data_IF_591759823627
#
_entry.id   IF_591759823627
#
_cell.length_a   1.000
_cell.length_b   1.000
_cell.length_c   1.000
_cell.angle_alpha   90.00
_cell.angle_beta   90.00
_cell.angle_gamma   90.00
#
_symmetry.space_group_name_H-M   'P 1'
#
loop_
_entity.id
_entity.type
_entity.pdbx_description
1 polymer ?
#
# COMPACT_ATOMS: atom_id res chain seq x y z
N UNK A 1 -26.62 -9.53 -0.90
CA UNK A 1 -25.76 -8.46 -1.22
C UNK A 1 -25.27 -9.14 -2.59
N UNK A 2 -25.47 -7.36 -3.41
CA UNK A 2 -25.55 -7.59 -4.67
C UNK A 2 -23.57 -7.27 -5.15
N UNK A 3 -23.11 -8.39 -5.43
CA UNK A 3 -21.69 -8.17 -6.08
C UNK A 3 -21.14 -6.90 -7.05
N UNK A 4 -21.10 -5.97 -6.95
CA UNK A 4 -20.42 -5.28 -8.21
C UNK A 4 -19.57 -5.53 -8.55
N UNK A 5 -20.27 -6.33 -9.98
CA UNK A 5 -19.78 -6.41 -11.39
C UNK A 5 -18.18 -5.45 -11.52
N UNK A 6 -17.07 -5.85 -11.12
CA UNK A 6 -16.10 -4.87 -11.49
C UNK A 6 -15.90 -4.89 -12.66
N UNK A 7 -16.27 -5.94 -14.12
CA UNK A 7 -15.91 -5.61 -15.69
C UNK A 7 -16.54 -5.02 -16.28
N UNK A 8 -17.71 -4.45 -15.94
CA UNK A 8 -18.67 -3.29 -15.73
C UNK A 8 -18.00 -1.45 -15.46
N UNK A 9 -17.13 -1.46 -14.05
CA UNK A 9 -16.58 -0.60 -13.62
C UNK A 9 -15.11 -0.10 -14.53
N UNK A 10 -14.75 -1.12 -15.30
CA UNK A 10 -13.30 -1.15 -16.17
C UNK A 10 -13.66 -0.32 -17.58
N UNK A 11 -14.50 -0.81 -17.82
CA UNK A 11 -15.62 -0.14 -19.01
C UNK A 11 -16.03 1.39 -18.74
N UNK A 12 -16.64 1.58 -17.63
CA UNK A 12 -17.50 2.96 -17.43
C UNK A 12 -15.85 4.11 -16.86
N UNK A 13 -14.95 3.34 -16.80
CA UNK A 13 -13.20 3.89 -16.32
C UNK A 13 -13.05 4.15 -17.65
N UNK A 14 -12.65 3.59 -19.21
CA UNK A 14 -12.40 3.75 -20.34
C UNK A 14 -13.31 4.81 -21.06
N UNK A 15 -14.89 5.08 -20.67
CA UNK A 15 -15.60 6.11 -21.14
C UNK A 15 -15.18 7.50 -20.54
N UNK A 16 -15.17 7.49 -19.10
CA UNK A 16 -14.93 8.63 -18.15
C UNK A 16 -13.85 9.29 -18.86
N UNK A 17 -12.54 8.27 -19.12
CA UNK A 17 -11.58 9.26 -19.66
C UNK A 17 -11.65 10.19 -21.25
N UNK A 18 -12.39 9.21 -22.14
CA UNK A 18 -12.44 9.93 -23.45
C UNK A 18 -14.01 11.02 -23.44
N UNK A 19 -14.75 11.03 -22.30
CA UNK A 19 -15.08 12.40 -22.09
C UNK A 19 -14.79 13.57 -21.57
N UNK A 20 -13.59 13.49 -21.09
CA UNK A 20 -12.34 14.31 -19.92
C UNK A 20 -12.24 15.13 -21.30
N UNK A 21 -11.91 14.58 -22.73
CA UNK A 21 -10.99 15.16 -23.53
C UNK A 21 -11.24 16.12 -24.00
N UNK A 22 -12.50 16.26 -23.95
CA UNK A 22 -13.36 17.07 -25.17
C UNK A 22 -13.29 18.43 -24.68
N UNK A 23 -13.34 19.30 -23.95
CA UNK A 23 -13.20 20.44 -23.48
C UNK A 23 -12.11 20.80 -22.68
N UNK A 24 -11.45 21.81 -23.03
CA UNK A 24 -10.90 22.73 -22.58
C UNK A 24 -8.96 21.59 -21.89
N UNK A 25 -8.28 21.90 -23.29
CA UNK A 25 -6.98 21.83 -22.65
C UNK A 25 -6.33 22.41 -21.87
N UNK A 26 -6.44 22.47 -20.49
CA UNK A 26 -5.46 23.10 -19.83
C UNK A 26 -4.10 22.42 -19.92
N UNK A 27 -3.01 23.01 -19.77
CA UNK A 27 -1.69 22.09 -20.13
C UNK A 27 -1.69 21.40 -18.61
N UNK A 28 -1.85 20.40 -18.92
CA UNK A 28 -1.30 19.07 -17.29
C UNK A 28 -0.05 19.27 -17.06
N UNK A 29 0.46 19.90 -16.09
CA UNK A 29 1.44 19.80 -15.47
C UNK A 29 2.03 18.48 -15.11
N UNK A 30 3.36 18.08 -15.63
CA UNK A 30 3.90 16.63 -15.30
C UNK A 30 4.94 16.70 -14.24
N UNK A 31 4.79 16.19 -13.29
CA UNK A 31 5.91 15.98 -12.58
C UNK A 31 6.13 14.08 -12.07
N UNK A 32 7.48 14.12 -12.32
CA UNK A 32 7.95 12.69 -12.41
C UNK A 32 8.61 12.92 -11.13
N UNK A 33 8.31 11.50 -10.16
CA UNK A 33 9.35 11.48 -8.80
C UNK A 33 9.89 10.04 -8.70
N UNK A 34 11.29 10.00 -8.30
CA UNK A 34 11.86 8.84 -7.80
C UNK A 34 11.51 8.43 -6.51
N UNK A 35 12.02 7.37 -6.12
CA UNK A 35 11.92 6.93 -4.37
C UNK A 35 13.20 5.79 -4.60
N UNK A 36 14.47 5.82 -4.09
CA UNK A 36 15.18 4.52 -3.46
C UNK A 36 15.52 4.54 -2.32
N UNK A 37 15.10 3.17 -1.76
CA UNK A 37 15.52 2.97 -0.46
C UNK A 37 15.64 1.71 -0.02
N UNK A 38 16.78 1.46 1.40
CA UNK A 38 16.85 0.19 2.11
C UNK A 38 15.70 0.51 3.13
N UNK A 39 15.15 -1.09 3.30
CA UNK A 39 14.19 -1.06 3.96
C UNK A 39 14.50 -3.02 4.79
N UNK A 40 14.07 -2.53 6.35
CA UNK A 40 14.49 -4.07 7.11
C UNK A 40 12.79 -4.01 7.62
N UNK A 41 12.48 -5.40 7.70
CA UNK A 41 11.41 -5.93 7.91
C UNK A 41 11.90 -6.98 8.79
N UNK A 42 11.37 -7.18 10.37
CA UNK A 42 11.68 -7.82 11.45
C UNK A 42 10.54 -9.39 11.17
N UNK A 43 9.92 -9.66 10.44
CA UNK A 43 8.67 -10.56 10.29
C UNK A 43 7.89 -10.27 9.38
N UNK A 44 8.87 -9.99 8.26
CA UNK A 44 8.29 -10.51 6.39
C UNK A 44 7.16 -11.16 6.33
N UNK A 45 7.23 -12.36 6.91
CA UNK A 45 6.44 -13.67 6.50
C UNK A 45 5.37 -13.68 7.65
N UNK A 46 5.22 -12.70 8.79
CA UNK A 46 4.12 -12.55 9.47
C UNK A 46 3.59 -13.60 10.19
N UNK A 47 4.86 -14.54 10.93
CA UNK A 47 5.18 -15.48 11.62
C UNK A 47 5.06 -15.26 13.05
N UNK A 48 4.29 -16.15 14.18
CA UNK A 48 3.58 -15.90 15.18
C UNK A 48 4.95 -16.13 16.32
N UNK A 49 5.68 -18.05 15.94
CA UNK A 49 6.50 -18.26 16.76
C UNK A 49 7.99 -18.09 16.31
N UNK A 50 8.71 -17.79 17.08
CA UNK A 50 10.23 -17.31 17.31
C UNK A 50 11.32 -17.95 15.82
N UNK A 51 10.36 -19.34 16.12
CA UNK A 51 12.09 -20.52 15.34
C UNK A 51 11.13 -19.94 13.78
N UNK A 52 10.01 -19.64 13.23
CA UNK A 52 9.11 -18.93 11.92
C UNK A 52 9.63 -17.80 11.42
N UNK A 53 9.82 -16.97 12.50
CA UNK A 53 9.84 -15.56 11.90
C UNK A 53 11.31 -15.41 11.03
N UNK A 54 10.43 -14.87 9.92
CA UNK A 54 11.97 -14.28 8.89
C UNK A 54 12.18 -12.75 8.67
N UNK A 55 12.70 -12.07 9.41
CA UNK A 55 14.14 -10.76 9.42
C UNK A 55 14.28 -10.82 7.92
N UNK A 56 14.38 -9.70 7.18
CA UNK A 56 14.46 -9.82 6.03
C UNK A 56 15.23 -7.76 5.37
N UNK A 57 16.25 -7.78 4.44
CA UNK A 57 16.42 -6.29 4.12
C UNK A 57 15.80 -6.57 2.43
N UNK A 58 15.85 -4.95 1.89
CA UNK A 58 15.33 -5.53 1.01
C UNK A 58 15.72 -4.01 0.29
N UNK A 59 16.18 -3.55 -1.23
CA UNK A 59 16.53 -2.41 -1.84
C UNK A 59 15.07 -2.12 -2.73
N UNK A 60 14.44 -1.34 -2.72
CA UNK A 60 13.78 -0.55 -3.26
C UNK A 60 13.73 0.43 -4.45
N UNK A 61 13.29 0.51 -5.46
CA UNK A 61 13.22 1.66 -6.32
C UNK A 61 11.92 1.85 -6.93
N UNK A 62 11.12 3.27 -6.82
CA UNK A 62 10.44 3.75 -7.29
C UNK A 62 9.95 4.25 -8.17
N UNK A 63 9.13 4.86 -9.33
CA UNK A 63 9.53 5.63 -10.32
C UNK A 63 7.82 6.47 -10.23
N UNK A 64 7.44 7.58 -9.98
CA UNK A 64 5.89 7.96 -10.61
C UNK A 64 6.02 8.98 -11.39
N UNK A 65 4.97 9.14 -12.03
CA UNK A 65 5.17 10.11 -13.23
C UNK A 65 3.37 10.70 -12.80
N UNK A 66 3.04 11.95 -12.44
CA UNK A 66 1.74 12.63 -12.40
C UNK A 66 1.90 13.65 -13.17
N UNK A 67 0.48 13.52 -13.87
CA UNK A 67 0.16 14.84 -14.68
C UNK A 67 -1.11 15.14 -13.39
N UNK A 68 -1.30 16.63 -13.50
CA UNK A 68 -2.28 17.28 -12.86
C UNK A 68 -2.72 18.45 -13.47
N UNK A 69 -4.57 18.33 -13.69
CA UNK A 69 -5.24 18.98 -14.42
C UNK A 69 -6.11 19.71 -12.87
N UNK A 70 -5.82 21.36 -13.07
CA UNK A 70 -6.52 22.00 -12.12
C UNK A 70 -7.85 22.09 -13.23
N UNK A 71 -8.63 22.15 -12.22
CA UNK A 71 -10.56 22.19 -12.80
C UNK A 71 -10.86 23.59 -11.99
N UNK A 72 -12.36 24.18 -12.02
CA UNK A 72 -12.50 25.33 -11.41
C UNK A 72 -12.86 25.03 -10.10
N UNK A 73 -13.17 26.09 -9.36
CA UNK A 73 -13.62 26.14 -8.30
C UNK A 73 -12.88 25.20 -6.92
N UNK A 74 -11.69 25.19 -7.01
CA UNK A 74 -10.65 24.35 -6.02
C UNK A 74 -10.63 22.96 -6.39
N UNK A 75 -11.47 22.75 -7.74
CA UNK A 75 -11.18 20.93 -7.12
C UNK A 75 -9.99 20.84 -8.94
N UNK A 76 -9.61 19.42 -8.67
CA UNK A 76 -8.18 19.34 -9.31
C UNK A 76 -8.50 17.54 -9.57
N UNK A 77 -7.91 17.16 -10.75
CA UNK A 77 -7.82 16.04 -11.04
C UNK A 77 -6.19 15.52 -11.48
N UNK A 78 -6.00 14.26 -10.80
CA UNK A 78 -4.37 13.71 -11.12
C UNK A 78 -4.99 12.19 -11.80
N UNK A 79 -3.70 11.88 -12.83
CA UNK A 79 -3.31 11.20 -13.34
C UNK A 79 -2.11 10.43 -13.21
N UNK A 80 -1.87 9.49 -12.39
CA UNK A 80 -0.81 8.78 -12.37
C UNK A 80 -0.19 7.42 -12.57
N UNK A 81 1.13 7.25 -13.51
CA UNK A 81 2.10 5.77 -13.60
C UNK A 81 2.67 5.96 -12.62
N UNK A 82 2.74 4.68 -12.33
CA UNK A 82 3.84 4.25 -11.08
C UNK A 82 4.19 2.69 -11.46
N UNK A 83 5.65 2.47 -11.43
CA UNK A 83 6.54 1.48 -11.62
C UNK A 83 7.43 1.38 -9.98
N UNK A 84 7.37 0.16 -9.76
CA UNK A 84 8.28 -0.16 -8.84
C UNK A 84 8.91 -1.54 -8.66
N UNK A 85 10.40 -1.65 -8.26
CA UNK A 85 10.92 -2.83 -8.00
C UNK A 85 11.56 -3.07 -6.80
N UNK A 86 11.60 -3.90 -6.26
CA UNK A 86 11.71 -4.84 -4.63
C UNK A 86 12.73 -5.64 -5.03
N UNK A 87 14.23 -5.85 -4.36
CA UNK A 87 15.10 -6.95 -4.21
C UNK A 87 15.19 -7.29 -2.93
N UNK A 88 15.23 -8.23 -2.05
CA UNK A 88 15.50 -8.98 -1.04
C UNK A 88 16.93 -9.86 -1.22
N UNK A 89 17.63 -9.39 -0.05
CA UNK A 89 18.81 -9.86 0.34
C UNK A 89 18.41 -11.60 0.87
N UNK A 90 17.37 -11.68 1.37
CA UNK A 90 17.00 -13.31 1.42
C UNK A 90 15.82 -13.23 0.71
N UNK A 91 15.25 -14.84 0.76
CA UNK A 91 13.72 -14.73 -0.11
C UNK A 91 13.60 -14.03 -1.28
N UNK A 92 14.67 -14.52 -2.29
CA UNK A 92 14.61 -14.00 -3.67
C UNK A 92 13.23 -14.47 -4.39
N UNK A 93 12.50 -14.79 -4.17
CA UNK A 93 11.10 -15.60 -4.36
C UNK A 93 9.82 -14.53 -4.20
N UNK A 94 10.32 -13.63 -2.94
CA UNK A 94 9.82 -12.34 -2.69
C UNK A 94 10.00 -11.06 -3.60
N UNK A 95 11.19 -11.10 -4.55
CA UNK A 95 11.78 -10.25 -5.20
C UNK A 95 10.38 -10.36 -6.09
N UNK A 96 10.34 -8.78 -6.64
CA UNK A 96 8.60 -8.31 -7.31
C UNK A 96 9.44 -7.03 -8.13
N UNK A 97 8.50 -6.99 -9.19
CA UNK A 97 8.17 -5.48 -10.08
C UNK A 97 7.02 -5.53 -10.37
N UNK A 98 6.32 -4.43 -9.96
CA UNK A 98 4.80 -3.94 -9.72
C UNK A 98 4.88 -2.48 -11.23
N UNK A 99 3.38 -2.20 -11.69
CA UNK A 99 3.25 -1.44 -12.44
C UNK A 99 1.90 -1.59 -12.36
N UNK A 100 1.47 0.07 -12.19
CA UNK A 100 0.36 0.35 -11.88
C UNK A 100 -0.04 1.83 -12.67
N UNK A 101 -1.32 1.88 -12.13
CA UNK A 101 -1.49 3.46 -12.89
C UNK A 101 -2.91 3.88 -11.70
N UNK A 102 -2.94 5.13 -11.29
CA UNK A 102 -4.19 5.79 -10.69
C UNK A 102 -4.48 7.28 -10.56
N UNK A 103 -6.02 7.04 -10.47
CA UNK A 103 -6.81 8.03 -11.13
C UNK A 103 -7.28 9.25 -9.55
N UNK A 104 -6.96 9.99 -9.37
CA UNK A 104 -7.56 11.24 -8.25
C UNK A 104 -8.51 12.10 -8.27
N UNK A 105 -9.36 12.52 -7.63
CA UNK A 105 -10.49 13.81 -7.81
C UNK A 105 -10.32 13.72 -6.69
N UNK A 106 -9.43 15.38 -6.10
CA UNK A 106 -9.07 16.44 -4.88
C UNK A 106 -10.35 17.96 -5.24
N UNK A 107 -11.14 18.13 -3.96
CA UNK A 107 -12.00 19.23 -3.96
C UNK A 107 -10.99 20.14 -2.77
N UNK A 108 -10.89 21.37 -3.02
CA UNK A 108 -10.23 22.17 -1.51
C UNK A 108 -11.49 22.86 -1.77
N UNK A 109 -12.29 23.28 -0.26
CA UNK A 109 -13.44 23.53 0.06
C UNK A 109 -13.53 25.17 0.73
N UNK A 110 -12.06 25.65 0.11
CA UNK A 110 -12.55 27.22 0.83
C UNK A 110 -10.54 27.50 0.03
N UNK A 111 -10.45 28.98 0.06
CA UNK A 111 -9.21 29.69 -0.67
C UNK A 111 -7.95 29.73 1.18
N UNK A 112 -7.12 29.90 0.66
CA UNK A 112 -6.24 29.66 1.42
C UNK A 112 -5.15 28.61 2.39
N UNK A 113 -4.11 29.09 2.70
CA UNK A 113 -3.31 27.71 3.47
C UNK A 113 -4.04 26.83 4.35
N UNK A 114 -4.65 27.17 5.08
CA UNK A 114 -6.05 26.55 6.10
C UNK A 114 -6.80 26.07 6.05
N UNK A 115 -7.64 26.09 4.29
CA UNK A 115 -8.40 25.23 3.80
C UNK A 115 -8.82 23.64 3.64
N UNK A 116 -9.70 22.88 4.36
CA UNK A 116 -10.10 21.85 4.37
C UNK A 116 -9.86 21.38 2.94
N UNK A 117 -9.62 20.44 2.95
CA UNK A 117 -9.67 19.59 1.02
C UNK A 117 -10.39 17.96 1.53
N UNK A 118 -10.87 17.63 0.31
CA UNK A 118 -11.29 15.85 0.26
C UNK A 118 -10.85 15.62 -1.28
N UNK A 119 -10.99 14.34 -0.96
CA UNK A 119 -10.49 13.74 -2.15
C UNK A 119 -10.48 11.93 -2.16
N UNK A 120 -11.01 11.79 -3.63
CA UNK A 120 -11.23 10.09 -4.16
C UNK A 120 -10.16 9.33 -4.90
N UNK A 121 -9.60 8.42 -4.92
CA UNK A 121 -9.01 7.64 -5.78
C UNK A 121 -9.14 6.42 -6.02
N UNK A 122 -8.84 6.22 -7.09
CA UNK A 122 -8.94 5.24 -7.91
C UNK A 122 -8.04 4.08 -8.32
N UNK A 123 -6.84 3.32 -7.89
CA UNK A 123 -6.09 3.17 -8.61
C UNK A 123 -5.85 1.16 -9.14
N UNK A 124 -4.97 0.67 -9.95
CA UNK A 124 -5.10 -0.43 -9.97
C UNK A 124 -3.10 -1.04 -10.79
N UNK A 125 -2.71 -1.89 -9.53
CA UNK A 125 -1.38 -2.67 -9.75
C UNK A 125 -1.37 -3.45 -10.18
N UNK A 126 -0.55 -4.16 -10.82
CA UNK A 126 0.22 -5.42 -11.73
C UNK A 126 0.74 -5.97 -10.63
N UNK A 127 1.36 -6.77 -10.06
CA UNK A 127 2.26 -7.29 -8.97
C UNK A 127 2.69 -8.56 -9.77
N UNK A 128 4.00 -8.43 -10.15
CA UNK A 128 4.74 -9.79 -10.66
C UNK A 128 6.05 -10.03 -9.71
N UNK A 129 6.18 -11.10 -8.79
CA UNK A 129 6.95 -11.37 -8.20
C UNK A 129 7.84 -12.26 -8.94
N UNK A 130 9.20 -13.19 -8.41
CA UNK A 130 10.41 -14.07 -8.81
C UNK A 130 9.36 -14.89 -8.53
N UNK A 131 8.93 -15.48 -7.78
CA UNK A 131 7.82 -16.56 -7.36
C UNK A 131 6.54 -16.25 -7.48
N UNK A 132 6.00 -16.54 -9.01
CA UNK A 132 4.67 -16.44 -9.65
C UNK A 132 3.59 -16.81 -9.12
N UNK A 133 3.52 -17.92 -7.82
CA UNK A 133 2.28 -17.66 -6.90
C UNK A 133 1.60 -16.20 -6.45
N UNK A 134 2.50 -15.11 -6.35
CA UNK A 134 1.75 -14.48 -5.64
C UNK A 134 1.49 -13.35 -7.18
N UNK A 135 1.95 -13.84 -8.37
CA UNK A 135 1.25 -12.65 -9.02
C UNK A 135 -0.10 -12.49 -9.24
N UNK A 136 -0.11 -10.97 -9.70
CA UNK A 136 -1.86 -10.89 -9.46
C UNK A 136 -2.10 -9.29 -9.54
N UNK A 137 -3.50 -8.51 -9.44
CA UNK A 137 -3.78 -7.00 -9.66
C UNK A 137 -3.98 -6.85 -8.33
N UNK A 138 -3.84 -5.46 -7.98
CA UNK A 138 -4.25 -4.96 -6.13
C UNK A 138 -5.12 -3.76 -6.73
N UNK A 139 -6.41 -3.46 -6.85
CA UNK A 139 -6.99 -2.72 -6.80
C UNK A 139 -7.50 -2.08 -5.16
N UNK A 140 -7.31 -0.32 -5.12
CA UNK A 140 -7.76 0.00 -4.29
C UNK A 140 -8.79 1.22 -4.94
N UNK A 141 -9.62 1.46 -3.79
CA UNK A 141 -10.18 2.50 -4.09
C UNK A 141 -10.05 3.76 -2.62
N UNK A 142 -9.94 4.74 -2.32
CA UNK A 142 -9.72 5.63 -1.16
C UNK A 142 -9.80 6.76 -1.24
N UNK A 143 -10.70 7.32 0.42
CA UNK A 143 -11.48 8.80 0.63
C UNK A 143 -10.08 9.37 1.49
N UNK A 144 -9.98 10.59 1.06
CA UNK A 144 -9.11 11.05 1.69
C UNK A 144 -9.41 12.62 2.19
N UNK A 145 -9.03 12.82 3.59
CA UNK A 145 -9.47 14.59 3.80
C UNK A 145 -8.04 15.09 4.70
N UNK A 146 -7.86 16.30 4.36
CA UNK A 146 -6.90 16.86 5.26
C UNK A 146 -6.86 18.35 5.32
N UNK A 147 -6.49 19.06 6.67
CA UNK A 147 -6.64 20.53 6.80
C UNK A 147 -4.95 20.74 7.81
N UNK A 148 -4.85 21.66 6.97
CA UNK A 148 -3.28 22.52 8.26
C UNK A 148 -4.47 22.84 9.09
N UNK A 149 -4.05 22.79 10.11
CA UNK A 149 -4.50 23.05 11.84
C UNK A 149 -3.80 24.25 12.50
N UNK A 150 -2.59 24.17 11.99
CA UNK A 150 -1.80 25.28 12.67
C UNK A 150 -0.87 25.44 11.29
N UNK A 151 -0.16 26.86 11.64
CA UNK A 151 1.08 26.99 10.77
C UNK A 151 2.10 25.52 10.39
N UNK A 152 2.23 25.03 11.92
CA UNK A 152 3.28 24.03 11.47
C UNK A 152 3.12 22.66 11.47
N UNK A 153 1.12 22.19 11.40
CA UNK A 153 0.65 21.01 11.63
C UNK A 153 -0.25 21.21 10.55
N UNK A 154 0.28 19.70 10.08
CA UNK A 154 -0.77 19.40 8.94
C UNK A 154 -1.08 17.80 8.95
N UNK A 155 -2.63 17.78 9.02
CA UNK A 155 -3.65 16.65 9.12
C UNK A 155 -4.32 16.08 8.17
N UNK A 156 -3.99 14.55 7.96
CA UNK A 156 -4.74 13.84 7.23
C UNK A 156 -5.43 12.55 7.40
N UNK A 157 -6.34 12.52 6.85
CA UNK A 157 -7.41 10.72 6.91
C UNK A 157 -7.33 10.53 6.16
N UNK A 158 -7.68 8.72 5.80
CA UNK A 158 -7.73 8.14 4.50
C UNK A 158 -8.53 7.37 5.23
N UNK A 159 -9.44 6.44 4.18
CA UNK A 159 -10.33 5.46 4.70
C UNK A 159 -9.93 4.54 2.93
N UNK A 160 -9.53 3.70 3.08
CA UNK A 160 -9.06 2.35 1.66
C UNK A 160 -9.83 1.58 1.72
N UNK A 161 -10.40 0.61 0.52
CA UNK A 161 -10.75 -0.22 0.97
C UNK A 161 -9.74 -1.27 -0.15
N UNK A 162 -9.09 -2.06 -0.20
CA UNK A 162 -8.27 -2.98 -0.87
C UNK A 162 -8.73 -4.22 -1.77
N UNK A 163 -8.82 -4.78 -2.76
CA UNK A 163 -8.93 -6.21 -3.60
C UNK A 163 -7.83 -6.51 -3.76
N UNK A 164 -7.24 -7.52 -3.59
CA UNK A 164 -5.86 -8.28 -4.24
C UNK A 164 -6.64 -9.20 -4.91
N UNK A 165 -6.05 -9.66 -6.02
CA UNK A 165 -6.52 -10.81 -6.68
C UNK A 165 -4.70 -11.60 -7.34
N UNK A 166 -4.86 -12.52 -7.15
CA UNK A 166 -4.04 -13.65 -7.37
C UNK A 166 -3.74 -14.88 -7.93
N UNK A 167 -3.02 -15.63 -8.23
CA UNK A 167 -3.01 -16.80 -9.22
C UNK A 167 -3.80 -18.13 -7.94
N UNK A 168 -4.72 -18.70 -8.01
CA UNK A 168 -4.95 -19.94 -7.59
C UNK A 168 -3.97 -20.76 -7.54
N UNK A 169 -3.72 -21.55 -6.23
CA UNK A 169 -3.01 -22.80 -6.37
C UNK A 169 -4.04 -23.98 -6.00
N UNK A 170 -3.07 -24.77 -6.48
CA UNK A 170 -3.49 -26.59 -5.91
C UNK A 170 -4.16 -26.23 -4.08
N UNK A 171 -5.17 -26.90 -3.58
CA UNK A 171 -5.79 -26.74 -2.55
C UNK A 171 -4.27 -27.96 -2.28
N UNK A 172 -3.76 -27.84 -0.97
CA UNK A 172 -3.08 -28.50 -0.26
C UNK A 172 -3.70 -29.28 1.09
N UNK A 173 -4.81 -28.93 1.48
CA UNK A 173 -6.04 -29.55 2.14
C UNK A 173 -6.98 -29.85 1.89
N UNK A 174 -7.72 -31.01 2.13
CA UNK A 174 -9.15 -31.31 1.17
C UNK A 174 -10.11 -30.56 1.64
N UNK A 175 -11.10 -29.53 1.19
CA UNK A 175 -11.77 -28.77 1.38
C UNK A 175 -11.28 -27.19 1.76
N UNK A 176 -10.26 -26.91 1.75
CA UNK A 176 -9.58 -25.63 1.76
C UNK A 176 -9.25 -25.18 0.64
N UNK A 177 -9.62 -23.77 0.07
CA UNK A 177 -9.01 -23.01 -0.64
C UNK A 177 -7.55 -23.02 -0.97
N UNK A 178 -6.77 -23.21 -2.31
CA UNK A 178 -5.67 -22.70 -2.64
C UNK A 178 -5.27 -21.51 -2.67
N UNK A 179 -6.13 -20.50 -3.06
CA UNK A 179 -6.22 -19.03 -3.10
C UNK A 179 -6.04 -18.23 -1.63
N UNK A 180 -4.50 -18.30 -1.40
CA UNK A 180 -4.04 -18.28 -0.06
C UNK A 180 -3.59 -16.49 -0.42
N UNK A 181 -3.16 -16.07 -1.82
CA UNK A 181 -2.71 -14.66 -2.01
C UNK A 181 -4.07 -13.35 -2.22
N UNK A 182 -5.06 -14.13 -2.62
CA UNK A 182 -5.91 -13.06 -2.66
C UNK A 182 -6.61 -12.80 -1.41
N UNK A 183 -6.60 -11.17 -1.27
CA UNK A 183 -6.85 -10.97 -0.16
C UNK A 183 -8.01 -9.71 -0.46
N UNK A 184 -8.97 -9.06 0.40
CA UNK A 184 -10.18 -8.16 0.67
C UNK A 184 -9.37 -7.41 1.89
N UNK A 185 -9.29 -6.61 1.78
CA UNK A 185 -9.35 -5.19 3.00
C UNK A 185 -9.63 -3.88 3.26
N UNK A 186 -10.07 -3.64 4.30
CA UNK A 186 -9.97 -1.92 4.49
C UNK A 186 -9.24 -1.46 5.57
N UNK A 187 -8.86 -0.11 5.52
CA UNK A 187 -7.48 0.40 6.73
C UNK A 187 -8.03 1.87 6.51
N UNK A 188 -7.93 2.55 7.73
CA UNK A 188 -8.38 3.49 8.09
C UNK A 188 -6.87 3.67 8.67
N UNK A 189 -6.32 5.59 8.16
CA UNK A 189 -5.48 5.83 8.53
C UNK A 189 -5.11 7.04 8.82
N UNK A 190 -4.48 7.58 9.86
CA UNK A 190 -4.39 9.21 10.30
C UNK A 190 -3.06 9.42 10.65
N UNK A 191 -2.88 11.01 9.89
CA UNK A 191 -1.37 11.27 9.76
C UNK A 191 -1.14 12.80 10.19
N UNK A 192 -0.39 12.66 10.84
CA UNK A 192 0.02 14.43 11.80
C UNK A 192 1.35 14.63 11.14
N UNK A 193 1.51 16.23 10.30
CA UNK A 193 2.80 16.16 9.59
C UNK A 193 3.16 17.52 10.61
N UNK A 194 4.05 17.49 11.29
CA UNK A 194 5.02 18.41 12.11
C UNK A 194 6.26 19.23 11.57
N UNK A 195 5.93 20.44 10.77
CA UNK A 195 7.13 21.37 10.29
C UNK A 195 7.85 21.90 11.40
N UNK A 196 8.89 21.20 11.44
CA UNK A 196 10.12 21.73 12.62
C UNK A 196 10.93 22.85 12.04
N UNK A 197 11.49 23.13 10.70
CA UNK A 197 12.28 24.03 10.08
C UNK A 197 11.99 23.86 8.56
N UNK A 198 12.32 24.98 7.70
CA UNK A 198 12.51 24.67 6.53
C UNK A 198 13.06 23.26 5.66
N UNK A 199 13.98 23.05 6.68
CA UNK A 199 14.63 21.71 5.62
C UNK A 199 14.01 20.61 6.59
N UNK A 200 13.00 20.64 7.81
CA UNK A 200 12.95 19.51 8.32
C UNK A 200 11.60 19.08 8.89
N UNK A 201 11.13 18.00 8.34
CA UNK A 201 9.52 17.62 9.01
C UNK A 201 9.68 16.39 9.52
N UNK A 202 8.77 16.12 10.47
CA UNK A 202 8.52 14.96 11.18
C UNK A 202 6.92 14.40 10.17
N UNK A 203 6.69 13.25 10.41
CA UNK A 203 5.68 12.73 10.11
C UNK A 203 5.09 11.35 10.73
N UNK A 204 4.03 11.96 12.04
CA UNK A 204 3.30 10.82 12.71
C UNK A 204 1.88 10.02 12.40
N UNK A 205 2.18 8.70 12.22
CA UNK A 205 0.78 8.03 11.49
C UNK A 205 0.67 6.63 12.33
N UNK A 206 -0.81 6.75 12.17
CA UNK A 206 -1.30 5.35 13.14
C UNK A 206 -2.17 5.09 11.64
N UNK A 207 -2.72 3.39 11.76
CA UNK A 207 -3.37 2.31 10.98
C UNK A 207 -3.95 1.50 11.65
N UNK A 208 -5.21 1.69 11.03
CA UNK A 208 -5.87 0.53 11.92
C UNK A 208 -6.40 -0.35 10.39
N UNK A 209 -6.29 -1.23 10.52
CA UNK A 209 -6.48 -2.22 8.99
C UNK A 209 -7.56 -3.67 9.34
N UNK A 210 -8.60 -3.97 9.02
CA UNK A 210 -8.95 -5.17 9.05
C UNK A 210 -9.27 -5.97 8.10
N UNK A 211 -9.23 -7.24 7.59
CA UNK A 211 -9.66 -8.28 6.41
C UNK A 211 -8.51 -9.29 6.86
N UNK A 212 -8.40 -9.70 5.41
CA UNK A 212 -7.42 -10.53 5.18
C UNK A 212 -6.10 -10.71 5.17
N UNK A 213 -5.31 -11.45 5.86
CA UNK A 213 -3.79 -11.24 6.38
C UNK A 213 -3.44 -13.01 5.75
N UNK A 214 -2.42 -12.68 5.44
CA UNK A 214 -1.51 -13.86 4.80
C UNK A 214 -0.46 -14.41 5.71
N UNK A 215 -0.51 -14.75 6.68
CA UNK A 215 1.29 -15.43 7.54
C UNK A 215 1.49 -16.59 6.50
N UNK A 216 2.76 -17.18 6.39
CA UNK A 216 3.62 -18.01 6.04
C UNK A 216 4.14 -18.47 7.49
N UNK A 217 4.00 -19.76 7.46
CA UNK A 217 4.71 -20.71 9.36
C UNK A 217 4.73 -22.28 9.06
N UNK A 218 5.52 -22.55 9.44
CA UNK A 218 5.04 -24.56 9.91
C UNK A 218 3.70 -24.16 10.28
N UNK A 219 3.13 -25.58 10.02
CA UNK A 219 1.95 -26.36 10.18
C UNK A 219 1.84 -26.87 11.63
N UNK A 220 0.59 -25.87 12.05
CA UNK A 220 0.22 -25.54 13.28
C UNK A 220 -1.32 -26.00 13.42
N UNK A 221 -2.01 -26.52 13.93
CA UNK A 221 -3.25 -27.23 14.02
C UNK A 221 -4.31 -26.27 13.78
N UNK A 222 -4.13 -25.02 14.80
CA UNK A 222 -4.47 -23.92 15.13
C UNK A 222 -5.11 -22.89 14.00
N UNK A 223 -4.18 -22.97 13.25
CA UNK A 223 -3.85 -21.84 12.23
C UNK A 223 -4.78 -22.55 10.98
N UNK A 224 -4.67 -24.01 10.61
CA UNK A 224 -5.26 -24.42 9.56
C UNK A 224 -7.00 -24.59 10.24
N UNK A 225 -7.26 -24.65 11.01
CA UNK A 225 -9.17 -24.60 11.46
C UNK A 225 -9.23 -23.36 11.23
N UNK A 226 -8.53 -22.11 11.63
CA UNK A 226 -8.77 -20.89 11.31
C UNK A 226 -8.70 -20.44 10.01
N UNK A 227 -7.83 -20.77 9.03
CA UNK A 227 -7.63 -20.51 7.70
C UNK A 227 -9.04 -20.94 6.59
N UNK A 228 -8.97 -19.85 5.93
CA UNK A 228 -9.83 -19.62 4.94
C UNK A 228 -8.76 -19.90 3.38
N UNK A 229 -7.98 -19.87 2.82
CA UNK A 229 -6.53 -20.60 2.51
C UNK A 229 -5.80 -21.07 2.57
N UNK A 230 -5.27 -22.37 2.23
CA UNK A 230 -4.06 -22.84 1.98
C UNK A 230 -3.36 -23.44 1.31
N UNK A 231 -1.72 -23.10 1.23
CA UNK A 231 -1.23 -23.46 0.33
C UNK A 231 0.75 -23.77 0.39
N UNK A 232 1.11 -24.21 -0.02
CA UNK A 232 2.62 -24.59 0.16
C UNK A 232 2.93 -22.97 -0.23
N UNK A 233 4.43 -22.66 0.75
CA UNK A 233 5.26 -21.40 0.74
C UNK A 233 6.49 -21.50 0.17
N UNK A 234 7.10 -22.25 -0.75
CA UNK A 234 8.61 -22.87 -0.92
C UNK A 234 9.38 -21.32 -0.67
N UNK A 235 8.83 -19.86 -0.35
CA UNK A 235 9.83 -19.25 -0.44
C UNK A 235 10.46 -19.02 0.57
N UNK A 236 9.87 -19.02 1.80
CA UNK A 236 10.55 -19.54 3.40
C UNK A 236 10.92 -20.68 3.60
N UNK A 237 11.46 -21.72 2.47
CA UNK A 237 11.84 -22.78 2.84
C UNK A 237 10.61 -24.08 2.59
N UNK A 238 11.23 -25.57 3.20
CA UNK A 238 10.59 -26.83 3.01
C UNK A 238 9.60 -26.57 4.27
N UNK A 239 8.12 -27.30 3.92
CA UNK A 239 7.26 -27.19 5.06
C UNK A 239 6.89 -25.75 5.59
N UNK A 240 7.24 -24.41 4.59
CA UNK A 240 6.47 -24.07 4.86
C UNK A 240 5.06 -23.86 4.47
N UNK A 241 4.04 -23.18 5.13
CA UNK A 241 2.40 -22.92 4.00
C UNK A 241 2.34 -21.77 4.43
N UNK A 242 1.55 -20.63 3.50
CA UNK A 242 0.97 -19.72 3.59
C UNK A 242 -0.86 -20.04 3.76
N UNK A 243 -0.80 -19.20 4.68
CA UNK A 243 -2.43 -19.10 5.47
C UNK A 243 -3.20 -17.84 5.39
N UNK A 244 -4.11 -17.65 4.44
CA UNK A 244 -4.93 -16.96 4.76
C UNK A 244 -6.38 -16.72 5.96
N UNK A 245 -6.41 -15.92 6.69
CA UNK A 245 -6.97 -15.32 8.00
C UNK A 245 -7.81 -14.24 7.85
N UNK A 246 -8.78 -14.05 8.69
CA UNK A 246 -9.41 -12.49 8.84
C UNK A 246 -8.16 -12.47 10.11
N UNK A 247 -7.97 -10.55 9.64
CA UNK A 247 -7.14 -9.86 11.26
C UNK A 247 -7.44 -8.95 10.87
N UNK A 248 -6.74 -8.16 12.00
CA UNK A 248 -7.02 -6.60 12.64
C UNK A 248 -5.51 -6.53 13.09
N UNK A 249 -4.77 -5.17 12.25
CA UNK A 249 -3.49 -4.61 12.49
C UNK A 249 -3.96 -3.31 13.22
N UNK A 250 -2.77 -3.08 13.87
CA UNK A 250 -2.90 -2.08 14.59
C UNK A 250 -1.22 -1.38 14.18
N UNK A 251 -0.96 -0.37 13.84
CA UNK A 251 -0.07 0.34 13.23
C UNK A 251 0.12 1.93 13.92
N UNK A 252 1.77 1.75 14.27
CA UNK A 252 2.12 3.34 14.67
C UNK A 252 3.54 3.57 13.49
N UNK A 253 3.81 4.83 12.95
CA UNK A 253 5.44 5.23 12.46
C UNK A 253 5.21 6.36 12.45
N UNK A 254 6.37 6.88 13.07
CA UNK A 254 7.54 7.94 12.72
C UNK A 254 8.69 8.14 11.68
N UNK A 255 8.02 9.13 10.57
CA UNK A 255 9.13 9.54 9.53
C UNK A 255 9.84 10.42 9.79
N UNK A 256 11.24 10.89 9.59
CA UNK A 256 11.60 12.54 9.70
C UNK A 256 12.07 12.25 8.37
N UNK A 257 11.70 13.52 7.90
CA UNK A 257 12.33 13.78 6.34
C UNK A 257 12.89 15.39 6.61
N UNK A 258 14.05 15.17 5.91
CA UNK A 258 15.42 16.03 5.93
C UNK A 258 15.36 16.71 4.15
N UNK A 259 15.01 17.63 4.06
CA UNK A 259 14.98 18.56 2.21
C UNK A 259 16.53 18.78 2.24
N UNK A 260 17.30 17.71 1.56
CA UNK A 260 18.34 18.71 0.91
C UNK A 260 18.55 19.29 -0.37
N UNK A 261 18.20 19.14 -1.41
CA UNK A 261 17.75 20.32 -2.33
C UNK A 261 16.42 20.81 -2.15
N UNK A 262 15.78 21.94 -3.36
CA UNK A 262 13.98 21.88 -3.51
C UNK A 262 14.18 20.50 -4.29
N UNK A 263 14.59 19.82 -5.25
CA UNK A 263 14.21 18.69 -5.86
C UNK A 263 14.47 17.24 -4.91
N UNK A 264 14.96 17.16 -3.94
CA UNK A 264 15.42 15.47 -3.17
C UNK A 264 14.93 16.02 -1.65
N UNK A 265 14.93 14.85 -0.97
CA UNK A 265 14.34 14.23 0.35
C UNK A 265 15.25 13.18 0.70
N UNK A 266 15.84 13.54 1.79
CA UNK A 266 16.18 11.86 2.34
C UNK A 266 14.88 11.88 4.18
N UNK A 267 14.92 10.06 3.21
CA UNK A 267 13.96 10.17 4.34
C UNK A 267 14.50 9.23 5.55
N UNK A 268 13.84 9.05 6.82
CA UNK A 268 14.47 7.76 7.58
C UNK A 268 12.92 7.54 8.34
N UNK A 269 12.20 6.44 8.10
CA UNK A 269 11.36 5.87 8.84
C UNK A 269 11.32 5.04 10.58
N UNK A 270 10.33 4.39 10.69
CA UNK A 270 10.26 3.09 11.42
C UNK A 270 8.69 3.24 12.00
N UNK A 271 8.06 1.81 11.36
CA UNK A 271 7.08 1.49 12.46
C UNK A 271 6.83 0.30 12.88
N UNK A 272 6.01 0.08 13.50
CA UNK A 272 5.67 -1.02 14.47
C UNK A 272 4.27 -1.32 14.16
N UNK A 273 4.19 -2.79 13.95
CA UNK A 273 2.90 -3.15 13.95
C UNK A 273 2.36 -4.61 14.55
N UNK A 274 0.93 -4.61 15.26
CA UNK A 274 0.89 -5.75 15.84
C UNK A 274 -0.85 -6.14 15.24
N UNK A 275 -0.50 -7.20 14.57
CA UNK A 275 -1.84 -8.30 14.13
C UNK A 275 -2.26 -8.98 14.95
N UNK A 276 -3.71 -9.22 15.16
CA UNK A 276 -4.52 -10.31 16.02
C UNK A 276 -5.16 -10.77 14.92
N UNK A 277 -5.28 -12.23 14.75
CA UNK A 277 -5.72 -13.04 14.04
C UNK A 277 -7.06 -14.42 14.25
N UNK A 278 -8.03 -14.56 13.69
CA UNK A 278 -8.55 -15.58 13.81
C UNK A 278 -7.81 -16.86 13.75
N UNK A 279 -7.68 -17.81 14.87
CA UNK A 279 -6.44 -19.10 14.86
C UNK A 279 -5.32 -18.45 15.76
N UNK A 280 -5.40 -17.28 16.75
CA UNK A 280 -4.45 -17.06 18.09
C UNK A 280 -2.88 -17.21 16.85
N UNK A 281 -2.84 -16.75 15.58
CA UNK A 281 -1.83 -16.38 14.79
C UNK A 281 -1.53 -14.95 15.25
N UNK A 282 -1.06 -14.35 16.12
CA UNK A 282 -0.93 -12.79 16.64
C UNK A 282 0.48 -12.61 16.27
N UNK A 283 0.96 -11.61 15.53
CA UNK A 283 2.58 -11.20 15.29
C UNK A 283 2.59 -9.91 15.51
N UNK A 284 3.74 -9.19 15.99
CA UNK A 284 4.41 -8.37 15.50
C UNK A 284 5.23 -7.77 14.76
N UNK A 285 5.70 -6.65 14.42
CA UNK A 285 6.90 -6.57 13.37
C UNK A 285 7.19 -5.20 13.27
N UNK A 286 8.32 -4.71 13.21
CA UNK A 286 8.94 -3.89 13.09
C UNK A 286 9.46 -3.65 11.80
N UNK A 287 9.63 -1.75 11.30
CA UNK A 287 9.77 -1.97 9.52
C UNK A 287 10.88 -1.01 10.03
N UNK A 288 12.09 -0.72 8.99
CA UNK A 288 12.74 0.44 9.23
C UNK A 288 13.24 0.64 7.42
N UNK A 289 12.90 1.93 7.37
CA UNK A 289 13.65 2.24 6.14
C UNK A 289 14.25 3.74 6.35
N UNK A 290 15.39 3.90 4.99
CA UNK A 290 15.71 4.93 4.93
C UNK A 290 16.05 4.77 3.58
N UNK A 291 15.12 6.43 2.69
CA UNK A 291 15.02 6.38 1.46
C UNK A 291 15.61 8.02 0.80
N UNK A 292 15.85 7.66 0.07
CA UNK A 292 15.94 9.90 -1.02
C UNK A 292 14.68 9.15 -2.20
N UNK A 293 14.40 10.23 -2.06
CA UNK A 293 13.58 10.92 -2.99
C UNK A 293 13.72 12.40 -4.33
N UNK A 294 13.78 12.17 -5.29
CA UNK A 294 14.00 13.27 -6.24
C UNK A 294 12.57 13.41 -7.29
N UNK A 295 12.41 14.70 -7.35
CA UNK A 295 11.69 14.87 -8.04
C UNK A 295 12.14 15.92 -9.33
N UNK A 296 11.70 15.45 -10.67
CA UNK A 296 12.11 16.29 -11.82
C UNK A 296 11.14 16.37 -12.74
#
# INVERSE_FOLDING_TARGET
MRILNFKRLGYAFLCAISLLCASHVALAEWVGNTEVGIRHDSNINNAQLDNDIAGVSSLSADVLATGFFPLENGNSLSITGESRGEAFNHYTGLNNVSLGAALAFRKKWALGAYAPWTGLSLSSTHLNYANNIRNGWRNQIAIRGGKRIFERWDVRAEYMLERRTANTLPPDQPGISGDVFSQTSRAMTLNAEYTWSDSMFFTFGSLLRHGDVVASTRETTNIIYASKAIAMDPVFGPNFYAYRMNGTTYGLNVDMNFVVTPSSLLRASVSRQVTHTEGDNNYAKSVQMVSWNYNF
#
